data_IF_641513336708
#
_entry.id   IF_641513336708
#
_cell.length_a   1.000
_cell.length_b   1.000
_cell.length_c   1.000
_cell.angle_alpha   90.00
_cell.angle_beta   90.00
_cell.angle_gamma   90.00
#
_symmetry.space_group_name_H-M   'P 1'
#
loop_
_entity.id
_entity.type
_entity.pdbx_description
1 polymer ?
#
# COMPACT_ATOMS: atom_id res chain seq x y z
N UNK A 1 -27.29 36.75 15.71
CA UNK A 1 -26.93 35.00 14.64
C UNK A 1 -25.82 35.07 13.43
N UNK A 2 -25.61 33.88 13.25
CA UNK A 2 -25.06 33.74 11.76
C UNK A 2 -23.16 34.83 11.85
N UNK A 3 -22.53 34.33 12.48
CA UNK A 3 -20.98 34.73 11.61
C UNK A 3 -20.02 33.23 11.89
N UNK A 4 -20.24 32.37 12.69
CA UNK A 4 -19.38 31.52 12.80
C UNK A 4 -19.78 29.95 12.45
N UNK A 5 -21.18 29.72 11.91
CA UNK A 5 -21.43 28.11 11.11
C UNK A 5 -21.21 28.51 9.62
N UNK A 6 -21.22 29.65 8.97
CA UNK A 6 -20.76 29.67 7.73
C UNK A 6 -19.01 29.41 7.29
N UNK A 7 -18.42 29.73 8.36
CA UNK A 7 -16.62 29.81 8.34
C UNK A 7 -16.60 28.13 8.31
N UNK A 8 -17.24 27.53 9.73
CA UNK A 8 -16.81 26.20 9.96
C UNK A 8 -16.73 25.16 9.04
N UNK A 9 -18.45 25.39 8.14
CA UNK A 9 -18.92 24.31 7.33
C UNK A 9 -17.77 24.66 6.38
N UNK A 10 -17.67 25.84 5.65
CA UNK A 10 -16.79 25.59 4.48
C UNK A 10 -15.42 25.32 4.48
N UNK A 11 -14.69 25.39 5.79
CA UNK A 11 -12.99 24.78 6.40
C UNK A 11 -13.62 23.30 6.45
N UNK A 12 -14.81 22.40 7.06
CA UNK A 12 -14.94 21.15 7.01
C UNK A 12 -15.02 20.93 5.77
N UNK A 13 -15.53 21.49 4.79
CA UNK A 13 -15.78 20.90 3.15
C UNK A 13 -14.22 20.94 2.45
N UNK A 14 -13.30 21.61 2.92
CA UNK A 14 -12.30 21.97 2.45
C UNK A 14 -11.43 21.09 2.93
N UNK A 15 -11.04 20.44 3.96
CA UNK A 15 -10.57 18.91 4.46
C UNK A 15 -10.53 18.01 4.42
N UNK A 16 -12.15 17.78 3.61
CA UNK A 16 -12.80 16.61 3.39
C UNK A 16 -12.34 15.98 1.80
N UNK A 17 -12.74 16.98 0.67
CA UNK A 17 -11.96 17.34 -0.14
C UNK A 17 -10.70 17.05 -0.52
N UNK A 18 -9.91 18.12 0.49
CA UNK A 18 -8.26 17.29 0.53
C UNK A 18 -8.35 15.70 0.29
N UNK A 19 -8.84 15.29 1.44
CA UNK A 19 -8.54 14.22 1.76
C UNK A 19 -9.39 13.03 1.05
N UNK A 20 -10.03 13.15 0.35
CA UNK A 20 -10.80 12.53 -0.64
C UNK A 20 -9.77 12.48 -2.16
N UNK A 21 -9.01 14.15 -2.53
CA UNK A 21 -8.18 13.96 -3.78
C UNK A 21 -7.06 13.12 -3.16
N UNK A 22 -6.22 13.41 -1.93
CA UNK A 22 -4.95 12.84 -1.73
C UNK A 22 -5.99 10.66 -1.55
N UNK A 23 -6.71 10.72 -1.49
CA UNK A 23 -7.32 9.07 -1.69
C UNK A 23 -7.21 8.69 -3.05
N UNK A 24 -7.84 9.29 -4.14
CA UNK A 24 -8.26 9.11 -5.26
C UNK A 24 -6.40 9.63 -5.82
N UNK A 25 -5.63 10.14 -5.91
CA UNK A 25 -4.33 10.28 -5.72
C UNK A 25 -3.75 8.48 -5.50
N UNK A 26 -3.73 8.07 -4.45
CA UNK A 26 -3.21 6.79 -3.86
C UNK A 26 -3.79 6.07 -4.58
N UNK A 27 -5.38 5.91 -4.68
CA UNK A 27 -5.46 5.13 -5.70
C UNK A 27 -4.93 4.55 -6.83
N UNK A 28 -4.77 5.37 -7.69
CA UNK A 28 -4.38 5.94 -8.80
C UNK A 28 -2.73 5.51 -8.91
N UNK A 29 -2.40 5.71 -8.23
CA UNK A 29 -0.78 5.29 -7.66
C UNK A 29 -0.79 3.89 -7.76
N UNK A 30 -1.59 3.66 -6.81
CA UNK A 30 -1.35 1.77 -6.57
C UNK A 30 -1.85 0.99 -7.81
N UNK A 31 -2.83 1.19 -8.30
CA UNK A 31 -2.88 0.56 -9.56
C UNK A 31 -2.31 0.49 -10.77
N UNK A 32 -1.41 1.84 -10.79
CA UNK A 32 -0.22 2.00 -11.73
C UNK A 32 0.90 1.23 -11.34
N UNK A 33 1.58 0.82 -10.21
CA UNK A 33 2.33 0.37 -9.34
C UNK A 33 2.15 -1.12 -9.70
N UNK A 34 1.02 -1.61 -9.68
CA UNK A 34 0.55 -3.14 -9.92
C UNK A 34 0.59 -3.40 -11.66
N UNK A 35 -0.16 -2.57 -12.32
CA UNK A 35 0.15 -2.56 -13.72
C UNK A 35 1.13 -2.54 -14.35
N UNK A 36 2.31 -1.63 -13.27
CA UNK A 36 3.52 -1.44 -14.75
C UNK A 36 4.48 -2.81 -13.59
N UNK A 37 3.86 -3.79 -13.00
CA UNK A 37 4.96 -4.61 -12.19
C UNK A 37 6.14 -4.52 -11.53
N UNK A 38 5.59 -2.67 -11.15
CA UNK A 38 6.94 -2.16 -10.10
C UNK A 38 6.88 -2.49 -8.77
N UNK A 39 6.22 -3.41 -8.03
CA UNK A 39 6.00 -3.38 -6.91
C UNK A 39 7.55 -4.01 -5.80
N UNK A 40 8.16 -3.55 -5.02
CA UNK A 40 9.18 -4.30 -4.71
C UNK A 40 8.91 -5.14 -3.78
N UNK A 41 9.78 -6.12 -3.75
CA UNK A 41 9.27 -7.35 -2.96
C UNK A 41 10.79 -7.76 -1.51
N UNK A 42 10.67 -7.40 -0.26
CA UNK A 42 11.02 -7.85 0.79
C UNK A 42 11.33 -8.88 1.37
N UNK A 43 12.33 -9.40 1.67
CA UNK A 43 11.77 -11.10 2.33
C UNK A 43 12.42 -10.93 3.53
N UNK A 44 11.18 -11.47 4.59
CA UNK A 44 11.47 -11.48 6.35
C UNK A 44 11.56 -12.90 6.85
N UNK A 45 12.82 -13.42 7.29
CA UNK A 45 12.88 -15.27 7.70
C UNK A 45 12.31 -15.37 8.57
N UNK A 46 11.56 -16.68 8.25
CA UNK A 46 10.85 -17.35 9.65
C UNK A 46 11.77 -18.23 10.29
N UNK A 47 12.06 -18.16 11.17
CA UNK A 47 13.00 -19.16 12.64
C UNK A 47 12.26 -19.94 13.21
N UNK A 48 13.19 -21.57 12.72
CA UNK A 48 12.50 -23.19 13.77
C UNK A 48 13.22 -22.59 15.13
N UNK A 49 12.00 -21.87 16.26
CA UNK A 49 12.04 -21.86 17.37
C UNK A 49 12.95 -22.38 18.32
N UNK A 50 13.13 -24.01 17.85
CA UNK A 50 14.07 -24.95 18.56
C UNK A 50 15.63 -24.86 18.40
N UNK A 51 15.76 -24.56 16.88
CA UNK A 51 17.13 -24.83 16.71
C UNK A 51 17.86 -23.06 16.18
N UNK A 52 16.95 -22.08 16.03
CA UNK A 52 17.20 -21.02 15.50
C UNK A 52 17.76 -21.26 13.99
N UNK A 53 17.54 -21.82 13.16
CA UNK A 53 17.71 -21.91 11.79
C UNK A 53 16.64 -21.14 10.99
N UNK A 54 16.99 -20.18 10.30
CA UNK A 54 15.74 -20.08 9.10
C UNK A 54 15.37 -20.90 8.14
N UNK A 55 13.92 -21.62 8.02
CA UNK A 55 13.39 -22.36 7.64
C UNK A 55 12.70 -21.96 6.33
N UNK A 56 12.30 -20.77 6.25
CA UNK A 56 11.20 -20.23 5.09
C UNK A 56 11.70 -18.73 5.30
N UNK A 57 10.97 -18.13 3.90
CA UNK A 57 11.35 -16.87 3.65
C UNK A 57 9.91 -16.55 4.02
N UNK A 58 9.33 -15.12 3.57
CA UNK A 58 7.87 -14.44 3.68
C UNK A 58 8.03 -13.28 2.60
N UNK A 59 7.56 -13.54 1.57
CA UNK A 59 7.94 -12.18 0.37
C UNK A 59 6.52 -11.52 0.97
N UNK A 60 7.07 -10.14 0.68
CA UNK A 60 6.22 -8.53 1.37
C UNK A 60 6.30 -7.78 0.68
N UNK A 61 5.15 -7.66 -0.47
CA UNK A 61 4.84 -6.34 -1.21
C UNK A 61 5.41 -4.65 -0.63
N UNK A 62 6.36 -4.09 -1.16
CA UNK A 62 6.30 -2.42 -0.77
C UNK A 62 6.16 -1.74 -1.95
N UNK A 63 5.91 -0.56 -1.35
CA UNK A 63 5.59 0.23 -2.44
C UNK A 63 6.42 1.63 -1.95
N UNK A 64 6.81 2.26 -2.92
CA UNK A 64 7.86 3.33 -2.46
C UNK A 64 6.66 5.06 -3.20
N UNK A 65 6.28 5.08 -2.14
CA UNK A 65 5.54 6.49 -2.05
C UNK A 65 5.81 7.72 -1.37
N UNK A 66 5.81 9.01 -2.40
CA UNK A 66 6.87 10.13 -1.80
C UNK A 66 6.25 10.47 -0.64
N UNK A 67 4.77 10.63 0.01
CA UNK A 67 3.96 10.78 1.23
C UNK A 67 4.91 9.46 2.09
N UNK A 68 5.38 9.57 3.10
CA UNK A 68 5.60 8.77 4.08
C UNK A 68 4.93 8.55 5.12
N UNK A 69 3.19 9.02 4.66
CA UNK A 69 2.00 9.25 5.34
C UNK A 69 1.25 8.15 5.51
N UNK A 70 1.67 7.32 4.49
CA UNK A 70 1.00 6.01 4.20
C UNK A 70 1.79 4.71 4.36
N UNK A 71 0.78 3.41 5.06
CA UNK A 71 2.13 2.16 5.92
C UNK A 71 1.60 1.66 4.38
N UNK A 72 2.19 0.78 4.51
CA UNK A 72 1.83 -0.67 3.45
C UNK A 72 0.80 -1.60 3.93
N UNK A 73 -0.06 -1.66 4.91
CA UNK A 73 -0.79 -2.26 5.08
C UNK A 73 -2.07 -1.31 4.79
N UNK A 74 -2.03 -0.31 5.11
CA UNK A 74 -2.99 1.00 4.22
C UNK A 74 -3.18 1.29 2.97
N UNK A 75 -2.27 0.30 2.47
CA UNK A 75 -2.05 0.34 1.05
C UNK A 75 -2.51 -0.34 0.53
N UNK A 76 -2.46 -1.76 1.57
CA UNK A 76 -2.91 -3.09 0.79
C UNK A 76 -4.57 -2.85 1.13
N UNK A 77 -4.88 -2.58 2.06
CA UNK A 77 -6.50 -2.51 2.36
C UNK A 77 -7.04 -1.14 1.38
N UNK A 78 -6.99 -0.40 0.43
CA UNK A 78 -7.02 -0.04 -0.44
C UNK A 78 -6.75 -0.65 -1.68
N UNK A 79 -5.81 -1.46 -1.78
CA UNK A 79 -5.67 -2.76 -3.11
C UNK A 79 -6.73 -3.62 -2.79
N UNK A 80 -7.04 -4.04 -1.91
CA UNK A 80 -8.29 -5.13 -1.78
C UNK A 80 -9.62 -4.39 -1.82
N UNK A 81 -10.22 -2.91 -1.62
CA UNK A 81 -11.47 -1.96 -1.79
C UNK A 81 -11.51 -2.26 -3.82
N UNK A 82 -10.15 -2.18 -4.23
CA UNK A 82 -9.99 -1.44 -5.65
C UNK A 82 -10.39 -3.35 -6.11
N UNK A 83 -10.04 -3.90 -5.52
CA UNK A 83 -10.30 -5.55 -6.40
C UNK A 83 -9.25 -5.89 -6.77
N UNK A 84 -8.00 -5.44 -6.55
CA UNK A 84 -6.81 -5.82 -7.39
C UNK A 84 -5.93 -6.59 -6.15
N UNK A 85 -6.30 -7.23 -5.65
CA UNK A 85 -5.18 -8.24 -4.31
C UNK A 85 -4.57 -9.32 -4.95
N UNK A 86 -5.20 -9.68 -5.87
CA UNK A 86 -5.16 -11.26 -6.87
C UNK A 86 -4.13 -10.46 -8.04
N UNK A 87 -3.83 -9.04 -8.39
CA UNK A 87 -3.15 -8.56 -9.32
C UNK A 87 -1.83 -8.48 -8.86
N UNK A 88 -2.14 -7.77 -7.07
CA UNK A 88 -0.54 -8.03 -6.59
C UNK A 88 -0.07 -9.30 -6.15
N UNK A 89 -0.63 -10.33 -5.37
CA UNK A 89 -0.25 -11.13 -5.54
C UNK A 89 0.35 -12.23 -6.52
N UNK A 90 -0.06 -12.01 -7.81
CA UNK A 90 0.73 -12.21 -9.12
C UNK A 90 1.77 -11.47 -9.15
N UNK A 91 2.07 -10.48 -9.04
CA UNK A 91 3.56 -9.63 -9.50
C UNK A 91 4.65 -9.89 -8.20
N UNK A 92 3.68 -9.89 -6.97
CA UNK A 92 4.82 -10.31 -6.14
C UNK A 92 5.20 -11.27 -5.98
N UNK A 93 4.29 -13.03 -6.41
CA UNK A 93 5.34 -14.07 -6.35
C UNK A 93 6.06 -13.90 -7.91
N UNK A 94 5.75 -13.46 -9.15
CA UNK A 94 6.82 -13.40 -10.02
C UNK A 94 8.19 -12.60 -9.38
N UNK A 95 7.99 -11.79 -9.08
CA UNK A 95 9.05 -10.62 -8.94
C UNK A 95 10.07 -11.80 -7.47
N UNK A 96 9.39 -12.18 -6.72
CA UNK A 96 9.76 -13.08 -5.86
C UNK A 96 10.83 -13.90 -6.24
N UNK A 97 10.24 -15.16 -7.49
CA UNK A 97 10.42 -15.98 -8.05
C UNK A 97 11.63 -15.72 -8.66
N UNK A 98 12.31 -14.25 -9.62
CA UNK A 98 12.67 -13.60 -9.80
C UNK A 98 13.86 -13.56 -9.29
N UNK A 99 13.95 -12.75 -7.91
CA UNK A 99 14.88 -12.61 -7.34
C UNK A 99 15.79 -13.55 -6.97
N UNK A 100 14.47 -14.89 -6.59
CA UNK A 100 15.09 -16.39 -5.59
C UNK A 100 16.11 -16.78 -6.69
N UNK A 101 15.64 -16.58 -8.03
CA UNK A 101 16.47 -17.32 -8.93
C UNK A 101 18.43 -17.13 -9.36
N UNK A 102 18.93 -16.95 -8.19
CA UNK A 102 20.25 -16.51 -8.02
C UNK A 102 20.72 -17.36 -6.87
#
# INVERSE_FOLDING_TARGET
SKAGENGYFNFYNSELHAELVKRQHLETFLKTQIESELVDVYFQPIIETRTGNVVKFEALARFYHENSEYSTQEMISIIEDLELIAALDDVVCQTALKQWSH
#
